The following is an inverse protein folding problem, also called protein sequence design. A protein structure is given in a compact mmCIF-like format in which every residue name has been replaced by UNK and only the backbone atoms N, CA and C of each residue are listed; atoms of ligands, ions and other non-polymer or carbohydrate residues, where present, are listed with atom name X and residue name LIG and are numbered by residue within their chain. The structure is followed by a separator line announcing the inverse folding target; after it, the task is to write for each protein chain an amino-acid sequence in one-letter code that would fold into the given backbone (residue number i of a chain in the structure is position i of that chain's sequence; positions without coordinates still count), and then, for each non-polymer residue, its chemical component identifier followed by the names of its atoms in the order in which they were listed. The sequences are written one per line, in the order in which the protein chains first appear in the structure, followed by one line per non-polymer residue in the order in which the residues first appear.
data_IF_216303997007
#
_entry.id   IF_216303997007
#
_cell.length_a   1.000
_cell.length_b   1.000
_cell.length_c   1.000
_cell.angle_alpha   90.00
_cell.angle_beta   90.00
_cell.angle_gamma   90.00
#
_symmetry.space_group_name_H-M   'P 1'
#
loop_
_entity.id
_entity.type
_entity.pdbx_description
1 polymer ?
#
# COMPACT_ATOMS: atom_id res chain seq x y z
N UNK A 1 -21.58 17.65 -0.62
CA UNK A 1 -20.51 17.13 0.60
C UNK A 1 -19.49 16.86 -0.54
N UNK A 2 -18.44 17.28 -0.62
CA UNK A 2 -17.25 17.37 -1.87
C UNK A 2 -16.50 15.69 -1.83
N UNK A 3 -17.49 14.61 -2.11
CA UNK A 3 -16.80 13.90 -2.79
C UNK A 3 -16.30 13.62 -4.19
N UNK A 4 -15.35 13.62 -4.38
CA UNK A 4 -15.57 13.68 -6.15
C UNK A 4 -15.53 12.80 -6.54
N UNK A 5 -15.87 11.93 -7.70
CA UNK A 5 -16.45 10.83 -8.28
C UNK A 5 -14.83 9.90 -8.59
N UNK A 6 -13.86 10.55 -8.84
CA UNK A 6 -13.00 10.15 -8.80
C UNK A 6 -11.10 10.68 -8.00
N UNK A 7 -11.41 10.33 -6.71
CA UNK A 7 -10.43 11.31 -5.98
C UNK A 7 -9.19 10.21 -6.01
N UNK A 8 -8.07 11.29 -6.54
CA UNK A 8 -7.30 10.52 -6.35
C UNK A 8 -6.01 10.42 -5.16
N UNK A 9 -5.71 9.23 -4.35
CA UNK A 9 -4.67 9.12 -3.27
C UNK A 9 -3.31 9.27 -4.14
N UNK A 10 -2.41 10.45 -3.09
CA UNK A 10 -0.67 10.63 -3.25
C UNK A 10 0.03 9.53 -1.83
N UNK A 11 0.54 8.84 -1.97
CA UNK A 11 1.39 7.85 -0.97
C UNK A 11 2.94 7.81 -1.46
N UNK A 12 3.61 8.66 -1.08
CA UNK A 12 4.95 8.50 -0.64
C UNK A 12 5.25 7.12 -0.50
N UNK A 13 6.18 6.91 -0.68
CA UNK A 13 6.87 5.15 -0.35
C UNK A 13 7.99 5.11 -1.04
N UNK A 14 8.96 4.98 0.43
CA UNK A 14 10.41 5.59 0.16
C UNK A 14 11.04 6.68 -0.99
N UNK A 15 11.51 6.27 -2.13
CA UNK A 15 12.01 7.20 -2.97
C UNK A 15 10.79 7.55 -4.65
N UNK A 16 9.85 6.17 -3.89
CA UNK A 16 8.64 6.39 -5.28
C UNK A 16 7.08 7.28 -4.38
N UNK A 17 6.63 7.76 -5.61
CA UNK A 17 5.64 8.59 -5.63
C UNK A 17 4.65 7.68 -5.74
N UNK A 18 3.19 7.26 -5.27
CA UNK A 18 2.29 6.48 -5.66
C UNK A 18 1.16 6.97 -5.67
N UNK A 19 0.47 7.31 -6.93
CA UNK A 19 -0.57 7.71 -7.14
C UNK A 19 -1.99 6.76 -7.71
N UNK A 20 -2.76 6.77 -6.69
CA UNK A 20 -3.82 6.05 -6.89
C UNK A 20 -5.02 6.73 -6.85
N UNK A 21 -5.65 6.48 -8.38
CA UNK A 21 -7.15 6.84 -8.70
C UNK A 21 -7.98 5.77 -8.22
N UNK A 22 -9.21 6.85 -7.62
CA UNK A 22 -10.30 5.78 -7.18
C UNK A 22 -11.18 5.91 -8.11
N UNK A 23 -12.19 4.72 -8.37
CA UNK A 23 -13.94 5.29 -9.13
C UNK A 23 -14.73 4.93 -7.94
N UNK A 24 -15.00 5.82 -7.43
CA UNK A 24 -16.31 5.85 -5.72
C UNK A 24 -17.56 6.02 -7.15
N UNK A 25 -17.58 6.30 -8.17
CA UNK A 25 -18.90 6.73 -9.49
C UNK A 25 -19.62 5.28 -9.86
N UNK A 26 -18.74 4.52 -9.83
CA UNK A 26 -19.05 3.00 -10.02
C UNK A 26 -19.51 2.35 -9.15
N UNK A 27 -19.37 2.69 -7.80
CA UNK A 27 -19.50 1.89 -7.07
C UNK A 27 -19.09 0.92 -6.07
N UNK A 28 -18.30 0.29 -7.41
CA UNK A 28 -17.79 -0.91 -7.27
C UNK A 28 -16.94 -0.80 -6.25
N UNK A 29 -16.27 -1.70 -5.10
CA UNK A 29 -15.35 -1.73 -4.08
C UNK A 29 -14.12 -2.24 -4.61
N UNK A 30 -14.08 -2.71 -5.88
CA UNK A 30 -12.91 -3.39 -6.24
C UNK A 30 -12.03 -1.92 -6.61
N UNK A 31 -12.17 -0.51 -6.80
CA UNK A 31 -11.66 0.50 -6.93
C UNK A 31 -11.43 1.63 -5.84
N UNK A 32 -11.90 1.07 -4.89
CA UNK A 32 -11.91 2.30 -3.97
C UNK A 32 -10.58 1.79 -2.49
N UNK A 33 -10.10 3.09 -2.25
CA UNK A 33 -9.13 2.88 -1.28
C UNK A 33 -9.74 2.48 0.03
N UNK A 34 -9.20 1.33 1.02
CA UNK A 34 -9.54 1.39 2.34
C UNK A 34 -8.42 1.66 3.38
N UNK A 35 -8.64 2.31 4.45
CA UNK A 35 -7.70 2.45 5.13
C UNK A 35 -6.63 1.49 5.41
N UNK A 36 -7.17 0.31 5.93
CA UNK A 36 -6.61 -0.42 6.38
C UNK A 36 -5.70 -0.63 5.00
N UNK A 37 -5.87 -0.73 3.56
CA UNK A 37 -4.39 -0.81 3.15
C UNK A 37 -3.40 0.20 2.83
N UNK A 38 -3.71 1.06 3.06
CA UNK A 38 -2.62 2.14 3.14
C UNK A 38 -1.81 1.86 4.51
N UNK A 39 -2.39 1.88 5.41
CA UNK A 39 -1.78 1.13 6.75
C UNK A 39 -1.04 0.31 6.22
N UNK A 40 -1.20 -1.10 5.35
CA UNK A 40 -0.49 -2.01 5.28
C UNK A 40 0.70 -1.69 4.33
N UNK A 41 0.72 -0.90 3.34
CA UNK A 41 1.27 -0.44 2.96
C UNK A 41 2.93 0.29 3.35
N UNK A 42 2.45 0.93 4.29
CA UNK A 42 3.37 2.27 5.37
C UNK A 42 4.07 0.78 6.34
N UNK A 43 2.98 -0.40 6.65
CA UNK A 43 3.57 -1.64 7.55
C UNK A 43 4.90 -2.54 6.42
N UNK A 44 4.61 -2.54 5.17
CA UNK A 44 5.50 -2.97 4.20
C UNK A 44 6.85 -2.36 4.21
N UNK A 45 6.50 -1.04 3.88
CA UNK A 45 7.83 0.22 3.68
C UNK A 45 8.99 -0.08 4.67
N UNK A 46 8.15 -0.36 5.89
CA UNK A 46 8.99 -0.35 7.50
C UNK A 46 9.62 -1.69 7.22
N UNK A 47 8.92 -2.91 7.19
CA UNK A 47 9.04 -3.91 7.67
C UNK A 47 9.50 -5.02 6.40
N UNK A 48 9.48 -4.97 5.32
CA UNK A 48 9.74 -6.02 3.88
C UNK A 48 11.56 -5.97 4.11
N UNK A 49 12.14 -4.56 4.41
CA UNK A 49 13.63 -4.79 3.97
C UNK A 49 14.28 -5.45 5.11
N UNK A 50 15.62 -5.68 4.98
CA UNK A 50 16.66 -5.80 6.20
C UNK A 50 16.57 -4.61 6.88
N UNK A 51 16.30 -4.19 7.80
CA UNK A 51 16.82 -2.81 8.75
C UNK A 51 17.66 -3.10 9.83
N UNK A 52 19.24 -2.35 9.31
CA UNK A 52 20.09 -2.41 10.34
C UNK A 52 19.73 -2.44 11.85
N UNK A 53 18.94 -1.46 12.11
CA UNK A 53 18.16 -1.22 13.52
C UNK A 53 17.48 -2.50 14.05
N UNK A 54 17.45 -3.24 13.04
CA UNK A 54 16.32 -4.46 13.83
C UNK A 54 16.94 -6.01 13.28
N UNK A 55 17.84 -5.69 14.35
CA UNK A 55 18.57 -7.63 13.84
C UNK A 55 17.90 -8.48 13.17
N UNK A 56 16.44 -9.13 14.12
CA UNK A 56 15.91 -10.12 13.92
C UNK A 56 14.14 -9.58 13.71
N UNK A 57 13.81 -9.38 12.11
CA UNK A 57 12.58 -8.54 11.65
C UNK A 57 11.95 -10.02 11.46
N UNK A 58 11.11 -10.94 11.95
CA UNK A 58 9.99 -11.75 11.93
C UNK A 58 9.31 -11.18 10.85
N UNK A 59 9.16 -10.54 10.42
CA UNK A 59 7.91 -9.98 9.29
C UNK A 59 8.48 -9.86 7.71
N UNK A 60 10.15 -10.18 7.59
CA UNK A 60 10.58 -10.07 6.36
C UNK A 60 10.25 -10.36 5.47
N UNK A 61 10.01 -12.37 6.14
CA UNK A 61 9.86 -13.42 5.40
C UNK A 61 8.26 -14.00 5.04
N UNK A 62 7.33 -13.12 5.42
CA UNK A 62 5.96 -12.55 5.20
C UNK A 62 5.87 -12.17 3.62
N UNK A 63 6.70 -11.02 4.04
CA UNK A 63 6.58 -9.73 3.47
C UNK A 63 7.33 -9.76 2.13
N UNK A 64 8.12 -10.72 1.76
CA UNK A 64 8.82 -11.09 0.51
C UNK A 64 7.98 -11.82 -0.17
N UNK A 65 7.61 -11.02 -1.13
CA UNK A 65 7.30 -11.10 -2.58
C UNK A 65 7.66 -11.58 -3.76
N UNK A 66 9.20 -12.15 -3.23
CA UNK A 66 9.92 -11.83 -4.87
C UNK A 66 9.23 -13.63 -5.14
N UNK A 67 9.39 -13.65 -6.53
CA UNK A 67 9.09 -14.95 -7.42
C UNK A 67 7.57 -15.54 -6.92
N UNK A 68 6.41 -14.60 -6.03
CA UNK A 68 5.33 -14.72 -6.11
C UNK A 68 4.17 -14.40 -7.26
N UNK A 69 3.36 -15.27 -7.57
CA UNK A 69 2.32 -13.98 -8.94
C UNK A 69 1.21 -14.19 -7.94
N UNK A 70 0.38 -12.98 -8.50
CA UNK A 70 -1.45 -12.89 -7.52
C UNK A 70 -1.46 -12.64 -6.36
N UNK A 71 -0.02 -11.59 -5.45
CA UNK A 71 -0.16 -11.62 -4.40
C UNK A 71 -0.91 -10.43 -4.25
#
# INVERSE_FOLDING_TARGET
MKFTDSPVIELSVRDALLSLQQDNGSFHVGTSIWPCSLVLVKFAERWALPNLNIPHNSYSAVLDFHGKRAV
#
